data_IF_461731753089
#
_entry.id   IF_461731753089
#
_cell.length_a   1.000
_cell.length_b   1.000
_cell.length_c   1.000
_cell.angle_alpha   90.00
_cell.angle_beta   90.00
_cell.angle_gamma   90.00
#
_symmetry.space_group_name_H-M   'P 1'
#
loop_
_entity.id
_entity.type
_entity.pdbx_description
1 polymer ?
#
# COMPACT_ATOMS: atom_id res chain seq x y z
N UNK A 1 -26.09 8.51 13.50
CA UNK A 1 -25.10 8.94 14.24
C UNK A 1 -23.98 8.23 13.65
N UNK A 2 -23.79 6.74 13.31
CA UNK A 2 -22.39 5.69 12.76
C UNK A 2 -22.12 6.44 11.35
N UNK A 3 -23.14 6.58 10.34
CA UNK A 3 -22.53 7.28 9.05
C UNK A 3 -22.43 8.67 9.02
N UNK A 4 -22.79 9.27 9.82
CA UNK A 4 -21.82 10.61 9.56
C UNK A 4 -20.59 10.38 10.14
N UNK A 5 -20.33 9.51 11.09
CA UNK A 5 -18.94 9.61 12.03
C UNK A 5 -17.62 8.61 10.78
N UNK A 6 -18.68 7.61 10.13
CA UNK A 6 -18.03 7.18 8.79
C UNK A 6 -17.35 8.49 7.90
N UNK A 7 -18.52 8.89 7.51
CA UNK A 7 -18.14 9.87 6.35
C UNK A 7 -17.65 11.25 7.20
N UNK A 8 -17.69 11.44 8.47
CA UNK A 8 -16.59 12.73 8.94
C UNK A 8 -15.12 12.19 8.63
N UNK A 9 -14.47 10.65 9.10
CA UNK A 9 -13.86 10.51 9.29
C UNK A 9 -12.48 10.10 7.63
N UNK A 10 -13.79 9.32 6.76
CA UNK A 10 -13.67 9.76 5.23
C UNK A 10 -12.84 11.19 4.67
N UNK A 11 -13.89 12.18 5.13
CA UNK A 11 -13.61 13.45 4.79
C UNK A 11 -12.16 13.86 5.32
N UNK A 12 -11.96 13.43 6.37
CA UNK A 12 -10.68 14.30 6.95
C UNK A 12 -9.44 13.64 6.48
N UNK A 13 -9.42 12.07 6.74
CA UNK A 13 -8.59 10.97 5.92
C UNK A 13 -8.35 11.65 4.45
N UNK A 14 -9.24 11.99 3.25
CA UNK A 14 -9.30 12.74 2.13
C UNK A 14 -8.41 13.61 1.94
N UNK A 15 -9.01 14.67 2.65
CA UNK A 15 -8.24 15.68 3.14
C UNK A 15 -6.93 15.60 3.36
N UNK A 16 -6.58 14.71 4.23
CA UNK A 16 -4.68 14.52 5.09
C UNK A 16 -4.45 14.42 3.40
N UNK A 17 -5.07 13.35 2.51
CA UNK A 17 -4.29 12.46 1.45
C UNK A 17 -3.45 13.84 0.39
N UNK A 18 -4.92 15.02 0.26
CA UNK A 18 -4.75 15.69 -0.79
C UNK A 18 -3.05 17.11 -0.59
N UNK A 19 -3.02 16.48 1.02
CA UNK A 19 -1.70 17.14 1.61
C UNK A 19 -0.13 16.84 0.95
N UNK A 20 -0.36 15.12 1.21
CA UNK A 20 0.49 14.34 1.10
C UNK A 20 1.50 14.69 -0.80
N UNK A 21 2.69 14.24 -0.19
CA UNK A 21 3.77 14.41 -1.24
C UNK A 21 3.76 12.85 -2.07
N UNK A 22 3.87 13.32 -3.25
CA UNK A 22 3.93 11.75 -3.85
C UNK A 22 5.19 10.98 -3.64
N UNK A 23 4.92 9.53 -3.17
CA UNK A 23 6.43 8.98 -2.83
C UNK A 23 6.76 8.02 -4.07
N UNK A 24 8.51 7.92 -4.60
CA UNK A 24 8.44 7.11 -5.29
C UNK A 24 8.95 5.61 -4.94
N UNK A 25 9.07 5.46 -3.46
CA UNK A 25 9.67 4.06 -2.97
C UNK A 25 9.21 4.05 -1.43
N UNK A 26 8.55 2.81 -0.93
CA UNK A 26 8.21 2.12 0.01
C UNK A 26 9.29 1.37 0.53
N UNK A 27 10.83 1.82 1.82
CA UNK A 27 11.80 1.22 2.23
C UNK A 27 10.43 -0.39 3.22
N UNK A 28 9.51 0.19 3.82
CA UNK A 28 8.67 -0.45 4.55
C UNK A 28 8.81 -2.01 4.05
N UNK A 29 8.37 -1.53 2.65
CA UNK A 29 7.83 -2.90 1.98
C UNK A 29 8.60 -3.22 0.58
N UNK A 30 9.92 -3.00 0.34
CA UNK A 30 10.78 -2.95 0.15
C UNK A 30 9.95 -2.51 -2.02
N UNK A 31 9.82 -1.96 -2.34
CA UNK A 31 9.08 -1.77 -4.03
C UNK A 31 8.69 -0.40 -3.83
N UNK A 32 8.87 -0.08 -5.16
CA UNK A 32 8.43 1.01 -6.43
C UNK A 32 6.94 1.15 -5.61
N UNK A 33 6.98 2.19 -5.38
CA UNK A 33 5.30 2.90 -5.70
C UNK A 33 4.47 3.10 -6.77
N UNK A 34 2.81 3.00 -7.11
CA UNK A 34 2.32 3.62 -8.38
C UNK A 34 2.41 5.25 -8.01
N UNK A 35 2.73 5.35 -9.61
CA UNK A 35 3.16 7.01 -9.91
C UNK A 35 1.47 7.33 -10.58
N UNK A 36 1.03 8.88 -10.26
CA UNK A 36 0.45 9.19 -10.69
C UNK A 36 -0.04 8.81 -11.95
N UNK A 37 -1.41 8.19 -12.91
CA UNK A 37 -1.47 7.38 -13.72
C UNK A 37 -1.57 8.65 -14.90
N UNK A 38 -1.50 8.96 -15.99
CA UNK A 38 -1.54 9.68 -17.11
C UNK A 38 -2.99 9.39 -17.40
N UNK A 39 -3.97 10.34 -17.61
CA UNK A 39 -5.29 10.29 -18.42
C UNK A 39 -5.08 10.15 -19.68
N UNK A 40 -6.39 9.23 -20.14
CA UNK A 40 -6.74 8.95 -21.42
C UNK A 40 -8.32 8.15 -21.70
N UNK A 41 -8.88 9.26 -22.34
CA UNK A 41 -10.25 8.14 -22.92
C UNK A 41 -9.98 7.04 -23.00
N UNK A 42 -9.26 6.43 -23.73
CA UNK A 42 -9.27 5.01 -24.00
C UNK A 42 -8.86 4.67 -22.76
N UNK A 43 -7.61 4.63 -21.88
CA UNK A 43 -7.58 3.67 -20.89
C UNK A 43 -9.42 3.93 -19.65
N UNK A 44 -9.73 5.53 -19.61
CA UNK A 44 -11.01 5.26 -19.29
C UNK A 44 -12.27 4.55 -19.37
N UNK A 45 -12.73 4.06 -20.19
CA UNK A 45 -13.25 3.39 -20.99
C UNK A 45 -13.07 2.06 -20.93
N UNK A 46 -12.04 1.80 -21.23
CA UNK A 46 -11.65 0.04 -21.18
C UNK A 46 -11.18 -0.10 -19.26
N UNK A 47 -10.94 0.65 -18.43
CA UNK A 47 -11.03 0.90 -17.09
C UNK A 47 -9.84 0.90 -16.56
N UNK A 48 -8.78 0.30 -17.49
CA UNK A 48 -7.28 0.59 -16.99
C UNK A 48 -6.68 1.87 -16.28
N UNK A 49 -7.51 3.10 -16.19
CA UNK A 49 -7.22 4.25 -15.89
C UNK A 49 -7.68 4.36 -14.17
N UNK A 50 -8.67 3.69 -14.36
CA UNK A 50 -9.46 2.78 -13.05
C UNK A 50 -8.67 2.61 -11.97
N UNK A 51 -7.93 1.21 -12.57
CA UNK A 51 -7.40 0.11 -11.78
C UNK A 51 -5.90 1.05 -11.81
N UNK A 52 -5.11 1.36 -12.49
CA UNK A 52 -4.37 2.48 -12.06
C UNK A 52 -3.97 3.41 -11.09
N UNK A 53 -5.27 3.86 -11.46
CA UNK A 53 -5.62 5.29 -10.13
C UNK A 53 -5.76 4.72 -8.60
N UNK A 54 -6.59 3.70 -8.69
CA UNK A 54 -6.63 3.27 -7.19
C UNK A 54 -5.60 2.19 -6.59
N UNK A 55 -4.49 1.95 -7.44
CA UNK A 55 -3.15 1.20 -6.89
C UNK A 55 -2.56 2.78 -6.52
N UNK A 56 -2.58 3.54 -7.40
CA UNK A 56 -1.67 5.18 -6.99
C UNK A 56 -2.39 5.19 -5.66
N UNK A 57 -4.25 5.89 -5.39
CA UNK A 57 -4.58 5.75 -4.38
C UNK A 57 -3.78 5.04 -2.78
N UNK A 58 -3.57 3.71 -3.66
CA UNK A 58 -4.25 3.12 -2.23
C UNK A 58 -2.01 2.87 -1.99
N UNK A 59 -1.18 3.28 -2.73
CA UNK A 59 0.15 3.84 -2.62
C UNK A 59 0.75 4.99 -2.13
N UNK A 60 -0.27 5.96 -2.31
CA UNK A 60 -0.10 7.34 -2.14
C UNK A 60 -0.74 7.49 -0.66
N UNK A 61 -1.63 6.75 -0.16
CA UNK A 61 -2.22 6.76 1.10
C UNK A 61 -1.59 7.55 2.28
N UNK A 62 -1.91 9.12 2.96
CA UNK A 62 -1.36 9.75 4.14
C UNK A 62 -1.10 8.30 5.01
N UNK A 63 -0.20 8.29 5.46
CA UNK A 63 0.28 7.45 6.78
C UNK A 63 0.35 6.37 6.76
N UNK A 64 0.47 5.78 5.25
CA UNK A 64 0.49 4.42 5.01
C UNK A 64 1.25 3.51 5.52
N UNK A 65 2.86 3.69 5.96
CA UNK A 65 3.71 3.31 6.04
C UNK A 65 3.13 3.06 8.04
N UNK A 66 2.55 3.58 8.49
CA UNK A 66 1.76 3.12 9.59
C UNK A 66 0.82 2.14 9.33
N UNK A 67 0.41 1.73 8.74
CA UNK A 67 -0.86 0.79 8.19
C UNK A 67 -0.36 -0.09 7.83
N UNK A 68 1.10 -0.02 7.19
CA UNK A 68 1.84 -1.61 6.96
C UNK A 68 2.39 -1.98 8.33
N UNK A 69 3.25 -0.91 9.07
CA UNK A 69 3.80 -1.36 10.39
C UNK A 69 2.67 -2.32 11.35
N UNK A 70 1.21 -1.43 11.19
CA UNK A 70 0.26 -2.14 12.29
C UNK A 70 -0.28 -3.61 11.48
N UNK A 71 -0.19 -3.61 10.13
CA UNK A 71 -0.51 -4.49 9.05
C UNK A 71 0.60 -5.98 9.86
N UNK A 72 1.89 -6.03 9.36
CA UNK A 72 3.11 -6.40 9.89
C UNK A 72 3.03 -6.88 11.71
N UNK A 73 2.65 -6.04 12.35
CA UNK A 73 2.53 -6.61 13.95
C UNK A 73 1.41 -6.88 14.42
N UNK A 74 0.52 -7.06 13.79
CA UNK A 74 -0.96 -7.91 13.30
C UNK A 74 -0.64 -9.64 12.54
N UNK A 75 0.25 -9.37 11.58
CA UNK A 75 0.10 -10.88 11.14
C UNK A 75 1.17 -11.60 11.66
N UNK A 76 2.55 -11.01 12.98
CA UNK A 76 3.45 -11.66 13.71
C UNK A 76 2.62 -12.09 15.01
N UNK A 77 1.56 -10.89 15.31
CA UNK A 77 1.08 -11.60 16.04
C UNK A 77 0.15 -13.12 15.69
N UNK A 78 -0.61 -13.19 14.96
CA UNK A 78 -0.89 -14.13 14.48
C UNK A 78 -0.15 -15.19 13.54
N UNK A 79 0.86 -15.05 14.21
CA UNK A 79 1.98 -16.23 13.67
C UNK A 79 2.31 -16.52 12.15
N UNK A 80 1.85 -15.41 11.33
CA UNK A 80 2.47 -15.95 10.04
C UNK A 80 3.59 -15.76 9.60
N UNK A 81 3.80 -17.21 8.96
CA UNK A 81 5.55 -17.42 8.64
C UNK A 81 5.76 -16.30 7.63
N UNK A 82 4.92 -16.17 6.71
CA UNK A 82 5.83 -15.52 5.38
C UNK A 82 5.11 -13.86 5.57
N UNK A 83 5.78 -13.29 5.64
CA UNK A 83 5.14 -11.46 5.02
C UNK A 83 5.77 -10.74 4.34
N UNK A 84 5.11 -10.74 3.02
CA UNK A 84 5.84 -9.91 1.59
C UNK A 84 7.02 -10.57 1.20
N UNK A 85 6.85 -12.01 0.83
CA UNK A 85 8.34 -12.64 0.25
C UNK A 85 9.33 -13.14 1.30
N UNK A 86 9.28 -12.60 2.64
CA UNK A 86 10.36 -12.45 3.46
C UNK A 86 9.62 -14.01 4.94
N UNK A 87 10.65 -14.91 5.18
CA UNK A 87 10.04 -15.87 5.45
C UNK A 87 10.48 -15.19 7.37
N UNK A 88 10.08 -15.43 8.46
CA UNK A 88 10.30 -15.23 9.50
C UNK A 88 10.79 -16.34 10.12
N UNK A 89 12.42 -16.68 10.31
CA UNK A 89 12.78 -17.79 10.57
C UNK A 89 13.06 -17.89 12.55
N UNK A 90 13.76 -18.84 12.60
CA UNK A 90 14.03 -18.86 14.49
C UNK A 90 14.74 -17.97 14.82
N UNK A 91 15.05 -17.46 15.95
CA UNK A 91 15.99 -16.34 16.21
C UNK A 91 16.37 -15.44 15.47
N UNK A 92 15.24 -14.62 15.64
CA UNK A 92 14.93 -13.51 14.90
C UNK A 92 15.93 -13.07 12.99
N UNK A 93 16.04 -14.24 12.78
CA UNK A 93 16.30 -13.90 11.12
C UNK A 93 15.41 -14.09 10.27
N UNK A 94 15.73 -13.32 9.13
CA UNK A 94 14.81 -12.51 8.17
C UNK A 94 14.98 -13.55 6.52
N UNK A 95 14.45 -14.39 6.09
CA UNK A 95 15.23 -14.82 4.99
C UNK A 95 14.21 -14.22 3.46
N UNK A 96 14.74 -13.76 3.02
CA UNK A 96 14.10 -12.87 1.80
C UNK A 96 14.22 -14.41 0.70
N UNK A 97 13.42 -14.46 0.09
CA UNK A 97 13.22 -15.46 -1.54
C UNK A 97 13.72 -14.25 -2.36
N UNK A 98 14.58 -14.88 -2.95
CA UNK A 98 15.09 -14.22 -4.49
C UNK A 98 14.46 -15.29 -5.82
N UNK A 99 13.69 -15.06 -6.46
CA UNK A 99 12.86 -15.63 -7.34
C UNK A 99 14.11 -15.07 -8.45
N UNK A 100 14.88 -16.22 -8.78
CA UNK A 100 15.26 -16.02 -10.02
C UNK A 100 14.92 -15.78 -11.74
N UNK A 101 13.61 -15.43 -11.96
CA UNK A 101 13.20 -15.48 -13.21
C UNK A 101 12.57 -14.09 -13.50
N UNK A 102 12.77 -12.93 -12.29
CA UNK A 102 12.85 -11.87 -12.25
C UNK A 102 13.94 -11.44 -12.59
N UNK A 103 14.87 -11.27 -14.26
CA UNK A 103 15.74 -10.32 -14.42
C UNK A 103 15.50 -9.64 -15.74
#
# INVERSE_FOLDING_TARGET
>A
MTIGLVCAVLLVLGVADLWNSDRVYSEAENRVLASRPAFSWESLFTGEYGDAYEKYMSDQFVGRDKWVGLKTRADIHFRKKEINGVYLGADRYLIGVNDPDEY
#
